data_IF_233500178354
#
_entry.id   IF_233500178354
#
_cell.length_a   1.000
_cell.length_b   1.000
_cell.length_c   1.000
_cell.angle_alpha   90.00
_cell.angle_beta   90.00
_cell.angle_gamma   90.00
#
_symmetry.space_group_name_H-M   'P 1'
#
loop_
_entity.id
_entity.type
_entity.pdbx_description
1 polymer ?
#
# COMPACT_ATOMS: atom_id res chain seq x y z
N UNK A 1 -3.07 -12.23 -22.48
CA UNK A 1 -3.54 -13.26 -22.42
C UNK A 1 -5.16 -12.99 -23.35
N UNK A 2 -5.32 -13.91 -24.03
CA UNK A 2 -6.64 -13.89 -25.06
C UNK A 2 -8.16 -13.65 -24.03
N UNK A 3 -7.90 -13.63 -22.59
CA UNK A 3 -8.97 -13.70 -22.12
C UNK A 3 -9.10 -12.02 -21.73
N UNK A 4 -8.26 -11.50 -21.57
CA UNK A 4 -8.00 -9.89 -21.20
C UNK A 4 -8.25 -9.08 -22.25
N UNK A 5 -8.08 -9.45 -23.35
CA UNK A 5 -8.17 -9.14 -24.44
C UNK A 5 -9.87 -8.52 -24.87
N UNK A 6 -10.56 -9.58 -24.21
CA UNK A 6 -12.06 -9.79 -24.65
C UNK A 6 -12.90 -8.93 -23.05
N UNK A 7 -11.89 -8.52 -22.52
CA UNK A 7 -12.51 -7.19 -21.90
C UNK A 7 -12.38 -6.38 -21.21
N UNK A 8 -13.65 -5.20 -21.35
CA UNK A 8 -13.93 -4.06 -21.80
C UNK A 8 -14.26 -3.12 -20.16
N UNK A 9 -13.22 -1.96 -20.18
CA UNK A 9 -14.32 -1.18 -19.18
C UNK A 9 -15.52 -0.67 -19.57
N UNK A 10 -16.38 -1.10 -18.49
CA UNK A 10 -18.05 -0.44 -18.02
C UNK A 10 -18.05 0.40 -17.20
N UNK A 11 -17.54 1.07 -16.29
CA UNK A 11 -17.29 1.40 -15.31
C UNK A 11 -16.04 1.99 -14.50
N UNK A 12 -15.60 2.85 -13.95
CA UNK A 12 -14.77 3.10 -12.90
C UNK A 12 -14.73 3.73 -11.71
N UNK A 13 -14.55 3.20 -10.37
CA UNK A 13 -14.88 4.11 -9.63
C UNK A 13 -14.06 4.96 -9.28
N UNK A 14 -14.66 6.48 -7.88
CA UNK A 14 -13.67 6.60 -7.66
C UNK A 14 -12.16 6.26 -6.90
N UNK A 15 -10.85 6.78 -7.03
CA UNK A 15 -9.91 6.15 -5.95
C UNK A 15 -10.15 6.95 -4.86
N UNK A 16 -9.44 5.64 -3.80
CA UNK A 16 -9.81 5.14 -2.34
C UNK A 16 -8.42 5.50 -2.28
N UNK A 17 -7.64 5.39 -0.91
CA UNK A 17 -6.38 5.13 -0.12
C UNK A 17 -6.03 3.88 -0.29
N UNK A 18 -4.95 3.60 -1.07
CA UNK A 18 -5.02 2.25 -1.00
C UNK A 18 -4.34 0.89 -0.10
N UNK A 19 -3.36 0.01 -0.15
CA UNK A 19 -3.39 -0.93 0.81
C UNK A 19 -1.75 -0.12 1.81
N UNK A 20 -2.20 -0.36 3.09
CA UNK A 20 -1.29 -0.13 4.40
C UNK A 20 -0.49 -1.44 4.29
N UNK A 21 0.71 -0.87 5.13
CA UNK A 21 1.29 -1.83 5.77
C UNK A 21 1.39 -1.42 7.20
N UNK A 22 0.64 -2.57 8.01
CA UNK A 22 0.17 -2.30 9.37
C UNK A 22 1.21 -3.08 10.19
N UNK A 23 1.17 -2.70 11.71
CA UNK A 23 1.88 -3.70 12.49
C UNK A 23 1.27 -3.98 13.66
N UNK A 24 0.93 -5.03 14.10
CA UNK A 24 0.54 -5.23 15.59
C UNK A 24 0.50 -4.73 16.61
N UNK A 25 -0.39 -4.07 17.40
CA UNK A 25 -0.56 -3.41 18.37
C UNK A 25 0.37 -3.83 19.97
N UNK A 26 0.75 -5.28 19.64
CA UNK A 26 1.73 -5.74 20.65
C UNK A 26 3.22 -5.65 19.98
N UNK A 27 3.23 -4.99 18.96
CA UNK A 27 4.61 -4.48 18.87
C UNK A 27 4.99 -3.35 19.90
N UNK A 28 6.13 -3.24 20.42
CA UNK A 28 6.98 -1.68 20.89
C UNK A 28 7.15 -1.04 20.00
N UNK A 29 7.02 0.31 20.53
CA UNK A 29 6.96 1.19 19.93
C UNK A 29 8.38 1.67 19.08
N UNK A 30 8.90 1.12 19.90
CA UNK A 30 10.99 1.18 19.41
C UNK A 30 11.02 0.90 18.29
N UNK A 31 10.57 -1.08 18.15
CA UNK A 31 10.77 -1.51 17.29
C UNK A 31 9.52 -1.03 15.97
N UNK A 32 9.00 -0.38 16.02
CA UNK A 32 8.10 -0.46 15.55
C UNK A 32 8.83 0.95 14.21
N UNK A 33 9.17 1.64 15.34
CA UNK A 33 9.85 2.64 14.48
C UNK A 33 11.10 2.45 13.66
N UNK A 34 11.67 1.39 14.66
CA UNK A 34 12.69 0.53 13.75
C UNK A 34 12.66 0.37 12.47
N UNK A 35 11.47 -0.36 12.84
CA UNK A 35 11.33 -1.44 11.57
C UNK A 35 10.45 -0.19 9.88
N UNK A 36 9.95 1.04 10.55
CA UNK A 36 8.95 1.85 9.48
C UNK A 36 10.10 2.53 8.86
N UNK A 37 11.89 3.00 9.95
CA UNK A 37 12.77 3.44 9.45
C UNK A 37 13.79 3.08 8.78
N UNK A 38 13.49 1.42 8.99
CA UNK A 38 14.45 0.11 7.93
C UNK A 38 13.74 -0.02 6.18
N UNK A 39 12.05 0.50 6.57
CA UNK A 39 11.14 0.17 5.51
C UNK A 39 11.36 1.14 4.02
N UNK A 40 11.73 2.72 5.08
CA UNK A 40 11.50 3.73 4.22
C UNK A 40 12.85 3.65 3.44
N UNK A 41 13.92 3.22 4.04
CA UNK A 41 15.20 3.34 3.02
C UNK A 41 15.04 2.31 2.05
N UNK A 42 14.46 1.24 1.47
CA UNK A 42 14.39 0.20 0.65
C UNK A 42 13.27 0.94 -0.78
N UNK A 43 13.36 1.92 -0.62
CA UNK A 43 13.17 3.31 -1.89
C UNK A 43 14.60 3.72 -2.16
N UNK A 44 15.45 3.54 -1.80
CA UNK A 44 16.69 3.72 -2.11
C UNK A 44 17.63 2.71 -2.58
N UNK A 45 16.83 1.26 -2.29
CA UNK A 45 17.54 -0.06 -2.62
C UNK A 45 17.60 -0.21 -3.96
N UNK A 46 18.50 -0.94 -4.74
CA UNK A 46 18.71 -0.84 -6.23
C UNK A 46 17.80 -2.28 -6.48
N UNK A 47 17.85 -3.64 -5.83
CA UNK A 47 16.82 -4.41 -5.77
C UNK A 47 15.73 -4.56 -5.33
N UNK A 48 15.10 -3.63 -4.52
CA UNK A 48 13.96 -3.17 -4.25
C UNK A 48 13.25 -2.24 -5.42
N UNK A 49 13.96 -1.54 -5.95
CA UNK A 49 13.19 -0.79 -6.68
C UNK A 49 13.09 -1.96 -7.99
N UNK A 50 13.70 -3.17 -8.32
CA UNK A 50 13.52 -4.20 -9.36
C UNK A 50 12.27 -4.83 -9.25
N UNK A 51 12.36 -5.19 -8.13
CA UNK A 51 10.87 -5.63 -6.84
C UNK A 51 9.48 -4.77 -7.15
N UNK A 52 9.95 -3.21 -6.78
CA UNK A 52 8.49 -2.42 -6.95
C UNK A 52 8.25 -2.48 -8.54
N UNK A 53 8.95 -2.66 -9.13
CA UNK A 53 8.86 -2.70 -10.74
C UNK A 53 8.30 -3.73 -11.71
N UNK A 54 8.72 -5.11 -10.86
CA UNK A 54 7.47 -6.27 -10.90
C UNK A 54 6.30 -6.26 -10.41
N UNK A 55 6.02 -5.64 -9.40
CA UNK A 55 4.74 -5.27 -8.64
C UNK A 55 4.08 -3.86 -9.24
N UNK A 56 4.64 -3.28 -10.06
CA UNK A 56 3.95 -2.10 -10.48
C UNK A 56 3.35 -1.02 -9.12
N UNK A 57 4.61 -0.79 -8.79
CA UNK A 57 4.67 -0.18 -7.60
C UNK A 57 5.37 1.18 -7.82
N UNK A 58 5.39 2.46 -7.14
CA UNK A 58 6.35 3.12 -7.90
C UNK A 58 7.16 3.33 -6.32
N UNK A 59 6.80 3.23 -5.10
CA UNK A 59 7.58 2.52 -4.06
C UNK A 59 6.82 2.85 -2.48
N UNK A 60 7.20 3.15 -1.34
CA UNK A 60 6.77 2.82 -0.40
C UNK A 60 6.13 4.61 0.63
N UNK A 61 5.55 4.83 0.96
CA UNK A 61 5.33 6.09 1.67
C UNK A 61 5.16 6.07 2.89
N UNK A 62 5.61 7.16 3.82
CA UNK A 62 4.95 7.15 4.86
C UNK A 62 3.69 7.08 5.13
N UNK A 63 2.67 6.56 5.90
CA UNK A 63 1.46 6.98 6.03
C UNK A 63 1.04 7.17 7.90
N UNK A 64 -0.22 7.26 8.01
CA UNK A 64 -1.17 7.58 9.50
C UNK A 64 -2.10 7.14 9.33
N UNK A 65 -2.98 6.51 10.75
CA UNK A 65 -4.28 6.22 10.37
C UNK A 65 -5.30 7.26 10.53
N UNK A 66 -5.68 8.06 9.81
CA UNK A 66 -6.32 8.96 9.63
C UNK A 66 -5.79 9.26 7.63
N UNK A 67 -4.85 8.71 7.01
CA UNK A 67 -5.24 8.47 5.97
C UNK A 67 -6.28 7.61 5.04
N UNK A 68 -6.60 6.94 5.91
CA UNK A 68 -7.53 5.98 5.29
C UNK A 68 -9.12 6.23 6.02
N UNK A 69 -9.20 7.47 6.38
CA UNK A 69 -10.75 8.02 6.42
C UNK A 69 -12.12 8.08 5.54
N UNK A 70 -11.37 8.21 4.37
CA UNK A 70 -11.85 7.77 3.18
C UNK A 70 -12.93 6.15 3.07
N UNK A 71 -11.64 5.36 3.41
CA UNK A 71 -12.41 3.81 3.42
C UNK A 71 -13.43 3.99 4.58
N UNK A 72 -12.88 4.22 5.79
CA UNK A 72 -13.63 4.20 6.92
C UNK A 72 -15.46 4.64 6.81
N UNK A 73 -15.31 6.04 6.34
CA UNK A 73 -16.42 6.85 5.78
C UNK A 73 -17.30 6.07 5.05
N UNK A 74 -16.80 4.95 3.87
CA UNK A 74 -17.74 3.92 3.17
C UNK A 74 -18.64 2.74 4.09
N UNK A 75 -18.72 3.08 5.64
CA UNK A 75 -19.39 2.19 6.41
C UNK A 75 -19.07 0.73 5.97
N UNK A 76 -18.05 0.12 5.58
CA UNK A 76 -18.19 -1.18 5.07
C UNK A 76 -17.80 -1.88 6.51
N UNK A 77 -18.79 -2.71 6.97
CA UNK A 77 -18.76 -3.68 7.88
C UNK A 77 -18.81 -5.01 7.26
N UNK A 78 -17.54 -5.74 8.11
CA UNK A 78 -17.12 -7.07 8.13
C UNK A 78 -18.55 -8.09 8.35
#
# INVERSE_FOLDING_TARGET
>A
SETKEQLSVIYTTAGYTPHAIAVSNEVDEEMALALRAAISQLNEDPKAQESFALLNIDGLQLAQDQDWQDVVQLGISR
#
